data_IF_222152631737
#
_entry.id   IF_222152631737
#
_cell.length_a   1.000
_cell.length_b   1.000
_cell.length_c   1.000
_cell.angle_alpha   90.00
_cell.angle_beta   90.00
_cell.angle_gamma   90.00
#
_symmetry.space_group_name_H-M   'P 1'
#
loop_
_entity.id
_entity.type
_entity.pdbx_description
1 polymer ?
#
# COMPACT_ATOMS: atom_id res chain seq x y z
N UNK A 1 -2.95 5.02 31.82
CA UNK A 1 -3.31 3.65 30.98
C UNK A 1 -3.51 3.86 29.82
N UNK A 2 -2.91 2.50 28.75
CA UNK A 2 -2.60 3.23 27.73
C UNK A 2 -4.34 2.88 27.05
N UNK A 3 -4.98 3.20 25.51
CA UNK A 3 -5.98 3.33 25.00
C UNK A 3 -5.92 1.90 24.77
N UNK A 4 -4.91 1.07 24.26
CA UNK A 4 -5.31 -0.67 23.88
C UNK A 4 -5.65 -1.17 24.92
N UNK A 5 -5.03 -1.21 26.12
CA UNK A 5 -5.40 -1.87 27.59
C UNK A 5 -7.05 -1.78 28.23
N UNK A 6 -7.46 -0.61 27.83
CA UNK A 6 -8.84 -0.30 28.17
C UNK A 6 -9.64 -1.24 26.72
N UNK A 7 -9.16 -0.84 25.76
CA UNK A 7 -10.17 -1.88 24.81
C UNK A 7 -9.70 -3.31 24.98
N UNK A 8 -8.76 -3.94 25.47
CA UNK A 8 -8.70 -5.22 25.89
C UNK A 8 -9.79 -5.64 26.66
N UNK A 9 -9.33 -4.87 27.51
CA UNK A 9 -10.34 -5.62 29.48
C UNK A 9 -11.87 -5.35 28.78
N UNK A 10 -12.38 -4.11 27.81
CA UNK A 10 -13.55 -4.26 27.52
C UNK A 10 -14.05 -5.23 26.65
N UNK A 11 -13.45 -5.83 25.88
CA UNK A 11 -13.96 -6.36 25.03
C UNK A 11 -13.66 -8.36 25.74
N UNK A 12 -12.75 -8.00 26.88
CA UNK A 12 -12.37 -9.42 27.59
C UNK A 12 -13.47 -9.41 28.22
N UNK A 13 -14.74 -8.46 28.87
CA UNK A 13 -15.62 -8.39 29.36
C UNK A 13 -17.09 -9.17 28.66
N UNK A 14 -16.72 -8.59 27.54
CA UNK A 14 -17.92 -9.15 26.05
C UNK A 14 -17.62 -10.29 26.07
N UNK A 15 -17.65 -11.87 27.02
CA UNK A 15 -16.95 -12.87 26.66
C UNK A 15 -17.79 -13.40 26.10
N UNK A 16 -19.28 -13.43 25.78
CA UNK A 16 -20.44 -13.55 24.91
C UNK A 16 -20.24 -13.60 23.45
N UNK A 17 -19.52 -12.78 22.88
CA UNK A 17 -19.15 -12.06 21.57
C UNK A 17 -17.96 -13.10 20.83
N UNK A 18 -17.25 -13.18 21.83
CA UNK A 18 -16.33 -13.79 21.06
C UNK A 18 -16.09 -15.80 21.19
N UNK A 19 -17.54 -16.27 20.83
CA UNK A 19 -17.70 -17.27 21.12
C UNK A 19 -17.56 -18.73 19.91
N UNK A 20 -17.77 -17.75 18.91
CA UNK A 20 -17.95 -18.68 17.53
C UNK A 20 -16.09 -18.24 16.61
N UNK A 21 -15.12 -16.62 17.08
CA UNK A 21 -14.60 -16.64 16.12
C UNK A 21 -13.75 -15.84 17.49
N UNK A 22 -12.09 -15.93 17.81
CA UNK A 22 -11.13 -15.28 17.92
C UNK A 22 -10.78 -13.77 17.20
N UNK A 23 -10.81 -12.98 18.36
CA UNK A 23 -10.34 -11.63 18.03
C UNK A 23 -8.37 -11.38 18.59
N UNK A 24 -7.59 -11.04 17.34
CA UNK A 24 -6.75 -10.35 17.72
C UNK A 24 -6.27 -8.71 17.86
N UNK A 25 -5.96 -8.12 18.54
CA UNK A 25 -5.68 -6.88 18.54
C UNK A 25 -4.36 -6.42 18.73
N UNK A 26 -4.00 -5.78 17.49
CA UNK A 26 -2.44 -4.99 17.00
C UNK A 26 -2.65 -3.74 17.50
N UNK A 27 -1.14 -3.32 17.79
CA UNK A 27 -0.96 -1.93 18.93
C UNK A 27 -0.80 -1.84 20.05
N UNK A 28 -0.72 -3.81 20.88
CA UNK A 28 0.01 -3.33 22.55
C UNK A 28 1.63 -3.76 21.93
N UNK A 29 2.07 -2.73 22.06
CA UNK A 29 4.02 -2.98 21.15
C UNK A 29 4.64 -3.70 22.17
N UNK A 30 5.10 -4.12 21.48
CA UNK A 30 5.44 -5.00 19.94
C UNK A 30 4.74 -6.72 20.17
N UNK A 31 3.88 -6.67 20.19
CA UNK A 31 3.04 -8.22 20.62
C UNK A 31 1.11 -8.34 21.04
N UNK A 32 0.93 -8.65 19.59
CA UNK A 32 -0.70 -8.57 19.50
C UNK A 32 -1.31 -9.11 20.86
N UNK A 33 -2.45 -9.18 21.01
CA UNK A 33 -2.93 -9.59 22.02
C UNK A 33 -4.46 -10.34 21.56
N UNK A 34 -4.37 -11.58 21.84
CA UNK A 34 -5.49 -12.36 20.79
C UNK A 34 -6.76 -12.47 22.38
N UNK A 35 -7.76 -12.25 21.69
CA UNK A 35 -9.40 -11.93 23.15
C UNK A 35 -10.11 -13.27 22.59
N UNK A 36 -10.07 -13.92 23.47
CA UNK A 36 -10.83 -15.72 23.37
C UNK A 36 -11.44 -16.01 24.53
N UNK A 37 -12.97 -15.94 24.30
CA UNK A 37 -13.82 -16.14 25.69
C UNK A 37 -13.49 -15.40 27.14
N UNK A 38 -13.13 -14.58 26.32
CA UNK A 38 -12.52 -13.61 27.63
C UNK A 38 -11.20 -14.02 28.27
N UNK A 39 -10.17 -14.37 27.32
CA UNK A 39 -9.04 -15.04 27.85
C UNK A 39 -8.21 -13.67 26.86
N UNK A 40 -6.91 -13.15 27.48
CA UNK A 40 -6.35 -13.08 27.15
C UNK A 40 -4.79 -13.57 26.56
N UNK A 41 -4.45 -13.89 25.59
CA UNK A 41 -3.20 -14.26 25.12
C UNK A 41 -2.51 -13.64 24.35
N UNK A 42 -0.95 -13.64 24.47
CA UNK A 42 -0.51 -13.11 23.71
C UNK A 42 0.62 -13.29 22.50
N UNK A 43 0.16 -13.27 21.78
CA UNK A 43 0.66 -13.75 20.10
C UNK A 43 2.27 -13.66 19.75
N UNK A 44 2.75 -13.90 20.25
CA UNK A 44 4.06 -13.60 20.19
C UNK A 44 4.44 -14.39 18.34
N UNK A 45 4.04 -15.10 18.03
CA UNK A 45 4.12 -15.22 16.67
C UNK A 45 3.66 -13.87 15.95
N UNK A 46 3.21 -12.94 15.90
CA UNK A 46 2.48 -11.82 15.40
C UNK A 46 3.38 -11.07 15.64
N UNK A 47 4.39 -10.41 16.41
CA UNK A 47 4.95 -9.50 17.26
C UNK A 47 5.53 -8.77 15.73
N UNK A 48 5.34 -7.55 15.79
CA UNK A 48 5.93 -6.35 14.73
C UNK A 48 6.13 -5.33 15.49
N UNK A 49 7.35 -4.95 15.10
CA UNK A 49 8.09 -3.45 15.16
C UNK A 49 7.54 -2.73 14.25
N UNK A 50 6.58 -2.63 13.09
CA UNK A 50 6.20 -1.97 12.41
C UNK A 50 5.03 -0.99 12.67
N UNK A 51 5.37 0.49 12.53
CA UNK A 51 4.71 1.35 13.12
C UNK A 51 3.08 1.60 12.56
N UNK A 52 2.85 1.60 11.03
CA UNK A 52 2.28 1.79 10.14
C UNK A 52 1.30 0.59 10.13
N UNK A 53 -0.20 1.39 10.30
CA UNK A 53 -1.38 0.43 10.48
C UNK A 53 -1.43 -0.46 9.29
N UNK A 54 -1.35 -0.08 7.50
CA UNK A 54 -0.84 -0.74 6.69
C UNK A 54 -0.37 -1.83 6.48
N UNK A 55 1.36 -1.49 7.02
CA UNK A 55 2.72 -2.18 6.61
C UNK A 55 1.96 -3.24 7.69
N UNK A 56 1.39 -3.04 9.02
CA UNK A 56 0.99 -4.43 10.20
C UNK A 56 0.06 -4.99 9.10
N UNK A 57 -1.25 -4.40 9.10
CA UNK A 57 -1.87 -5.26 8.15
C UNK A 57 -1.74 -6.57 6.87
N UNK A 58 -0.76 -6.12 6.41
CA UNK A 58 -0.31 -6.62 5.17
C UNK A 58 0.94 -8.07 5.89
N UNK A 59 1.74 -7.63 7.17
CA UNK A 59 2.00 -8.86 7.60
C UNK A 59 1.60 -9.44 8.14
N UNK A 60 -0.27 -9.22 8.86
CA UNK A 60 -1.19 -9.94 9.71
C UNK A 60 -1.31 -11.02 8.56
N UNK A 61 -1.52 -10.44 7.36
CA UNK A 61 -1.94 -11.40 6.02
C UNK A 61 -1.45 -12.50 6.38
N UNK A 62 -0.28 -12.67 6.08
CA UNK A 62 0.42 -13.90 6.32
C UNK A 62 0.62 -14.89 7.64
N UNK A 63 0.87 -13.96 8.92
CA UNK A 63 0.66 -14.38 9.98
C UNK A 63 -0.61 -14.74 10.14
N UNK A 64 -1.85 -14.33 9.65
CA UNK A 64 -2.74 -15.23 10.34
C UNK A 64 -3.03 -16.55 9.92
N UNK A 65 -1.68 -16.89 8.95
CA UNK A 65 -2.46 -18.27 8.52
C UNK A 65 -3.55 -19.04 8.05
N UNK A 66 -4.29 -18.15 7.60
CA UNK A 66 -5.22 -18.43 6.80
C UNK A 66 -5.57 -18.87 5.61
N UNK A 67 -6.31 -19.39 4.80
CA UNK A 67 -6.36 -19.80 3.66
C UNK A 67 -6.98 -18.64 2.80
N UNK A 68 -7.90 -18.22 3.43
CA UNK A 68 -8.68 -16.90 2.88
C UNK A 68 -8.95 -15.67 4.13
N UNK A 69 -8.02 -14.16 3.58
CA UNK A 69 -8.27 -13.25 4.25
C UNK A 69 -8.80 -12.37 3.92
N UNK A 70 -9.80 -11.91 4.60
CA UNK A 70 -10.85 -10.09 4.07
C UNK A 70 -10.20 -9.18 4.69
N UNK A 71 -9.34 -8.12 4.25
CA UNK A 71 -8.77 -6.95 4.49
C UNK A 71 -9.73 -5.97 4.56
N UNK A 72 -9.78 -4.99 5.36
CA UNK A 72 -11.17 -3.84 5.90
C UNK A 72 -10.47 -2.37 5.83
N UNK A 73 -9.87 -2.47 4.91
CA UNK A 73 -9.24 -1.03 4.48
C UNK A 73 -9.47 0.06 3.58
N UNK A 74 -8.96 1.17 3.59
CA UNK A 74 -9.14 2.14 2.08
C UNK A 74 -7.86 2.33 1.88
N UNK A 75 -6.54 2.23 2.25
CA UNK A 75 -5.16 2.94 2.21
C UNK A 75 -4.30 1.69 1.83
N UNK A 76 -4.54 0.20 1.83
CA UNK A 76 -3.61 -0.55 1.50
C UNK A 76 -3.31 -1.46 0.07
N UNK A 77 -4.20 -1.14 -0.33
CA UNK A 77 -4.51 -1.89 -1.66
C UNK A 77 -3.35 -2.13 -2.58
N UNK A 78 -2.55 -0.86 -2.71
CA UNK A 78 -1.61 -1.01 -3.06
C UNK A 78 -0.56 -1.81 -2.90
N UNK A 79 -0.31 -1.63 -1.59
CA UNK A 79 0.83 -2.13 -0.73
C UNK A 79 0.26 -4.36 -0.61
N UNK A 80 -0.84 -4.10 -1.03
CA UNK A 80 -1.59 -5.65 -0.99
C UNK A 80 -1.14 -6.28 -2.49
N UNK A 81 -1.07 -5.87 -3.04
CA UNK A 81 -0.96 -6.16 -4.83
C UNK A 81 0.47 -6.21 -4.76
N UNK A 82 1.55 -5.39 -4.41
CA UNK A 82 3.17 -5.92 -4.27
C UNK A 82 3.60 -6.26 -3.61
N UNK A 83 2.79 -7.35 -2.45
CA UNK A 83 3.99 -8.08 -1.58
C UNK A 83 2.85 -9.69 -2.40
N UNK A 84 1.63 -9.19 -3.13
CA UNK A 84 1.04 -11.00 -3.48
C UNK A 84 1.83 -10.97 -4.95
N UNK A 85 1.63 -9.81 -5.71
CA UNK A 85 3.18 -9.91 -6.80
C UNK A 85 4.03 -10.64 -6.94
N UNK A 86 5.28 -9.65 -5.57
CA UNK A 86 6.18 -10.73 -5.21
C UNK A 86 6.66 -11.75 -4.69
N UNK A 87 5.61 -12.32 -3.97
CA UNK A 87 5.54 -13.46 -3.91
C UNK A 87 5.39 -13.74 -2.20
N UNK A 88 5.72 -12.85 -1.24
CA UNK A 88 5.84 -12.53 0.13
C UNK A 88 4.33 -13.14 0.86
N UNK A 89 3.30 -12.80 0.09
CA UNK A 89 1.89 -13.15 0.08
C UNK A 89 1.66 -14.52 -0.53
N UNK A 90 1.67 -15.53 -0.19
CA UNK A 90 1.52 -16.87 -0.97
C UNK A 90 0.36 -16.71 -1.55
N UNK A 91 0.51 -17.33 -2.74
CA UNK A 91 -0.49 -17.62 -3.47
C UNK A 91 -1.59 -18.46 -3.12
N UNK A 92 -1.63 -19.53 -1.97
CA UNK A 92 -2.32 -20.18 -1.54
C UNK A 92 -3.34 -19.43 -0.73
N UNK A 93 -3.27 -18.32 -0.25
CA UNK A 93 -3.90 -17.00 0.46
C UNK A 93 -4.73 -16.56 -0.51
N UNK A 94 -6.37 -16.68 -0.51
CA UNK A 94 -6.71 -16.05 -0.52
C UNK A 94 -7.39 -14.51 -0.36
N UNK A 95 -6.67 -13.57 -0.48
CA UNK A 95 -6.73 -12.28 -0.09
C UNK A 95 -7.96 -11.35 -1.03
N UNK A 96 -9.11 -10.98 -0.10
CA UNK A 96 -9.83 -9.95 -0.27
C UNK A 96 -9.46 -8.55 0.46
N UNK A 97 -9.97 -7.96 -0.71
CA UNK A 97 -10.25 -5.89 -0.07
C UNK A 97 -11.51 -5.37 0.24
N UNK A 98 -11.62 -4.80 1.25
CA UNK A 98 -13.15 -3.87 0.76
C UNK A 98 -12.49 -2.67 2.40
N UNK A 99 -13.51 -1.45 1.08
CA UNK A 99 -13.49 -0.58 1.87
C UNK A 99 -14.34 -0.41 3.48
N UNK A 100 -14.17 0.40 4.33
CA UNK A 100 -15.18 0.28 5.63
C UNK A 100 -16.41 1.29 5.14
N UNK A 101 -16.25 1.88 4.25
CA UNK A 101 -17.69 2.64 3.99
C UNK A 101 -18.43 1.58 2.73
N UNK A 102 -19.83 1.39 3.64
CA UNK A 102 -20.67 0.97 3.14
C UNK A 102 -21.29 1.18 2.04
N UNK A 103 -21.33 -0.24 1.11
CA UNK A 103 -22.46 -0.36 -0.14
C UNK A 103 -20.61 -0.31 -1.13
N UNK A 104 -19.68 -0.75 -0.68
CA UNK A 104 -18.61 -0.50 -1.55
C UNK A 104 -18.47 -1.87 -2.08
N UNK A 105 -17.32 -2.12 -3.42
CA UNK A 105 -17.66 -3.65 -3.71
C UNK A 105 -16.24 -4.44 -3.13
N UNK A 106 -16.27 -5.59 -3.08
CA UNK A 106 -14.86 -6.65 -2.44
C UNK A 106 -14.51 -6.52 -3.63
N UNK A 107 -12.75 -6.28 -3.64
CA UNK A 107 -12.08 -6.54 -4.59
C UNK A 107 -11.32 -8.15 -4.00
N UNK A 108 -11.15 -8.52 -5.21
CA UNK A 108 -10.03 -9.74 -5.37
C UNK A 108 -9.01 -9.04 -5.52
N UNK A 109 -7.81 -9.45 -4.41
CA UNK A 109 -6.48 -9.14 -4.43
C UNK A 109 -5.54 -10.06 -5.75
N UNK A 110 -5.80 -11.38 -5.69
CA UNK A 110 -5.38 -12.16 -6.34
C UNK A 110 -5.69 -12.29 -7.68
N UNK A 111 -6.54 -11.99 -7.75
CA UNK A 111 -7.29 -11.84 -9.35
C UNK A 111 -6.98 -10.54 -10.09
N UNK A 112 -6.66 -9.47 -9.27
CA UNK A 112 -6.09 -8.43 -9.67
C UNK A 112 -4.57 -7.86 -10.17
N UNK A 113 -3.93 -8.77 -9.11
CA UNK A 113 -2.55 -9.35 -9.44
C UNK A 113 -2.34 -10.16 -10.93
N UNK A 114 -3.37 -11.27 -10.80
CA UNK A 114 -3.22 -11.91 -12.11
C UNK A 114 -3.26 -11.26 -13.67
N UNK A 115 -4.11 -10.87 -13.36
CA UNK A 115 -4.62 -9.39 -14.24
C UNK A 115 -3.49 -8.15 -14.94
N UNK A 116 -2.99 -7.65 -13.81
CA UNK A 116 -2.18 -6.75 -13.82
C UNK A 116 -0.55 -7.01 -13.53
N UNK A 117 -0.55 -7.89 -13.56
CA UNK A 117 0.71 -8.77 -12.86
C UNK A 117 2.55 -7.74 -13.86
N UNK A 118 2.18 -7.21 -15.02
CA UNK A 118 3.04 -6.13 -16.06
C UNK A 118 3.29 -4.76 -15.10
N UNK A 119 2.13 -4.39 -14.23
CA UNK A 119 2.51 -3.21 -13.81
C UNK A 119 2.89 -2.60 -13.11
N UNK A 120 2.47 -3.99 -11.65
CA UNK A 120 2.43 -4.29 -10.21
C UNK A 120 4.01 -3.14 -10.00
N UNK A 121 4.80 -4.47 -10.11
CA UNK A 121 6.29 -4.09 -9.93
C UNK A 121 7.06 -2.05 -9.72
N UNK A 122 6.14 -1.98 -10.29
CA UNK A 122 6.24 -0.64 -10.72
C UNK A 122 5.23 0.58 -10.05
N UNK A 123 3.75 -0.14 -9.41
CA UNK A 123 3.06 0.54 -8.85
C UNK A 123 3.20 1.14 -7.71
N UNK A 124 3.90 0.57 -6.33
CA UNK A 124 4.29 1.42 -5.58
C UNK A 124 5.02 2.30 -5.88
N UNK A 125 6.35 2.32 -6.50
CA UNK A 125 7.18 3.19 -6.98
C UNK A 125 6.70 4.52 -7.41
N UNK A 126 5.49 4.03 -8.63
CA UNK A 126 4.47 5.23 -9.19
C UNK A 126 4.36 5.78 -7.53
N UNK A 127 3.46 5.15 -6.89
CA UNK A 127 2.72 5.33 -6.13
C UNK A 127 3.08 6.62 -5.01
N UNK A 128 4.52 6.49 -4.60
CA UNK A 128 5.60 7.17 -3.77
C UNK A 128 5.93 8.47 -4.25
N UNK A 129 6.05 8.22 -5.98
CA UNK A 129 6.70 9.08 -6.90
C UNK A 129 5.42 10.21 -6.55
N UNK A 130 4.49 9.89 -7.32
CA UNK A 130 3.25 10.66 -7.62
C UNK A 130 2.35 11.11 -6.48
N UNK A 131 2.93 10.80 -5.24
CA UNK A 131 2.44 11.39 -4.25
C UNK A 131 1.44 10.00 -3.10
N UNK A 132 1.90 10.11 -2.02
CA UNK A 132 1.22 9.28 -1.00
C UNK A 132 0.92 10.09 0.11
N UNK A 133 0.89 9.49 1.22
CA UNK A 133 0.83 10.52 2.77
C UNK A 133 1.87 10.80 3.16
N UNK A 134 3.32 10.49 2.72
CA UNK A 134 4.60 11.36 2.87
C UNK A 134 5.06 12.06 2.38
N UNK A 135 4.52 11.93 0.73
CA UNK A 135 4.96 12.71 -0.45
C UNK A 135 3.67 13.36 -1.11
N UNK A 136 4.25 14.65 -1.39
CA UNK A 136 3.46 15.84 -2.16
C UNK A 136 3.31 15.34 -3.29
N UNK A 137 1.79 15.33 -3.87
CA UNK A 137 1.59 14.71 -5.19
C UNK A 137 2.21 16.28 -5.78
N UNK A 138 2.61 15.84 -7.12
CA UNK A 138 3.41 16.76 -8.31
C UNK A 138 1.75 17.77 -8.95
N UNK A 139 1.88 18.98 -9.16
CA UNK A 139 0.46 19.44 -10.11
C UNK A 139 0.18 19.36 -10.88
N UNK A 140 -0.80 18.57 -11.37
CA UNK A 140 -1.48 18.36 -12.29
C UNK A 140 -1.34 16.78 -12.74
N UNK A 141 -0.43 16.17 -12.15
CA UNK A 141 -0.30 14.53 -12.14
C UNK A 141 -1.58 14.46 -11.12
N UNK A 142 -2.65 13.43 -11.47
CA UNK A 142 -3.56 12.41 -10.56
C UNK A 142 -3.19 10.84 -10.72
N UNK A 143 -3.90 10.23 -9.30
CA UNK A 143 -3.09 8.73 -9.40
C UNK A 143 -3.58 8.30 -10.77
N UNK A 144 -5.00 8.11 -11.53
CA UNK A 144 -4.89 7.58 -12.43
C UNK A 144 -3.65 8.02 -13.66
N UNK A 145 -3.33 9.18 -13.78
CA UNK A 145 -2.08 9.48 -14.89
C UNK A 145 -1.15 8.52 -14.79
N UNK A 146 -0.66 8.16 -13.39
CA UNK A 146 0.36 7.64 -12.85
C UNK A 146 0.14 5.91 -12.96
N UNK A 147 -1.17 5.64 -12.52
CA UNK A 147 -1.45 4.20 -13.13
C UNK A 147 -1.45 3.74 -14.76
N UNK A 148 -1.56 4.85 -15.24
CA UNK A 148 -1.31 4.43 -17.07
C UNK A 148 0.05 4.36 -17.51
N UNK A 149 1.04 5.34 -16.66
CA UNK A 149 2.47 5.24 -16.78
C UNK A 149 2.88 4.02 -15.69
N UNK A 150 2.36 3.51 -15.10
CA UNK A 150 3.18 2.36 -13.93
C UNK A 150 3.27 1.55 -15.29
N UNK A 151 4.53 0.41 -15.19
CA UNK A 151 4.51 -0.31 -16.28
C UNK A 151 5.24 -0.07 -17.57
N UNK A 152 4.99 1.14 -18.18
CA UNK A 152 5.19 1.59 -19.18
C UNK A 152 7.06 1.89 -19.29
N UNK A 153 7.23 2.45 -17.96
CA UNK A 153 8.90 3.20 -17.47
C UNK A 153 9.21 2.25 -16.77
N UNK A 154 10.07 1.74 -16.29
CA UNK A 154 10.80 1.00 -15.57
C UNK A 154 10.85 1.96 -14.20
N UNK A 155 10.60 1.56 -13.08
CA UNK A 155 11.01 1.94 -11.46
C UNK A 155 11.50 1.36 -10.55
N UNK A 156 12.18 0.32 -11.13
CA UNK A 156 13.11 -0.97 -10.13
C UNK A 156 13.92 -0.29 -8.79
N UNK A 157 14.46 0.99 -9.15
CA UNK A 157 15.01 1.70 -8.54
C UNK A 157 14.53 2.67 -7.58
N UNK A 158 13.39 2.63 -7.48
CA UNK A 158 12.89 3.74 -6.52
C UNK A 158 12.50 2.10 -5.23
N UNK A 159 12.98 2.83 -3.80
CA UNK A 159 13.17 1.84 -3.16
C UNK A 159 13.95 0.62 -2.63
N UNK A 160 14.85 0.61 -3.90
CA UNK A 160 16.18 -0.12 -3.63
C UNK A 160 17.47 0.89 -3.08
N UNK A 161 17.83 0.28 -1.50
CA UNK A 161 18.51 0.92 -0.45
C UNK A 161 19.96 0.58 -1.04
N UNK A 162 20.52 -0.27 -2.30
CA UNK A 162 21.56 -0.34 -2.66
C UNK A 162 21.92 0.60 -4.02
N UNK A 163 21.08 1.30 -5.11
CA UNK A 163 21.03 1.83 -5.90
C UNK A 163 21.64 3.50 -6.09
N UNK A 164 22.28 3.90 -6.45
CA UNK A 164 22.78 5.25 -6.88
C UNK A 164 21.76 6.80 -6.49
N UNK A 165 21.58 7.53 -5.93
CA UNK A 165 20.70 8.38 -6.05
C UNK A 165 20.31 9.08 -7.79
N UNK A 166 21.48 9.09 -8.05
CA UNK A 166 22.03 9.60 -9.67
C UNK A 166 21.18 8.38 -10.24
N UNK A 167 21.06 7.51 -10.67
CA UNK A 167 20.46 6.32 -10.88
C UNK A 167 19.07 6.49 -10.90
N UNK A 168 18.66 6.50 -9.79
CA UNK A 168 17.08 6.21 -9.56
C UNK A 168 16.66 7.95 -10.04
N UNK A 169 17.24 8.96 -10.17
CA UNK A 169 16.59 9.89 -11.00
C UNK A 169 16.63 9.78 -11.94
N UNK A 170 17.85 9.33 -13.04
CA UNK A 170 17.71 8.51 -14.41
C UNK A 170 16.63 8.10 -14.54
N UNK A 171 16.76 6.87 -13.27
CA UNK A 171 15.39 5.73 -14.15
C UNK A 171 14.35 6.78 -14.19
N UNK A 172 13.67 7.54 -12.77
CA UNK A 172 12.09 7.78 -12.23
C UNK A 172 11.91 9.54 -13.60
N UNK A 173 13.19 10.06 -13.94
CA UNK A 173 13.13 10.63 -14.69
C UNK A 173 11.73 10.54 -15.96
N UNK A 174 11.75 9.79 -16.58
CA UNK A 174 10.97 9.34 -18.22
C UNK A 174 9.58 9.02 -17.54
N UNK A 175 9.33 8.46 -16.22
CA UNK A 175 7.87 8.27 -15.70
C UNK A 175 7.79 9.84 -15.49
N UNK A 176 7.74 10.80 -14.84
CA UNK A 176 7.71 11.74 -14.62
C UNK A 176 7.20 12.55 -16.04
N UNK A 177 7.96 12.87 -16.43
CA UNK A 177 7.48 13.11 -17.96
C UNK A 177 6.93 12.75 -18.94
N UNK A 178 6.78 11.37 -19.11
CA UNK A 178 5.09 10.43 -19.47
C UNK A 178 4.25 10.88 -18.38
N UNK A 179 4.46 11.07 -17.41
CA UNK A 179 2.72 11.31 -16.73
C UNK A 179 2.39 12.81 -17.17
N UNK A 180 3.14 14.08 -17.65
CA UNK A 180 2.78 15.00 -17.99
C UNK A 180 2.51 15.13 -19.45
N UNK A 181 2.72 13.66 -20.63
CA UNK A 181 2.39 14.16 -21.76
C UNK A 181 4.00 14.25 -22.15
N UNK A 182 4.82 14.15 -21.80
CA UNK A 182 6.52 14.86 -22.00
C UNK A 182 7.16 13.46 -22.43
N UNK A 183 8.40 14.22 -23.40
CA UNK A 183 9.17 12.83 -24.14
C UNK A 183 11.04 13.59 -23.29
N UNK A 184 10.60 14.80 -23.14
CA UNK A 184 12.11 15.29 -22.78
C UNK A 184 11.77 16.75 -21.84
N UNK A 185 12.43 16.62 -21.04
CA UNK A 185 12.85 17.95 -19.50
C UNK A 185 13.04 19.02 -20.52
N UNK A 186 11.90 20.13 -21.12
CA UNK A 186 12.15 21.25 -21.36
C UNK A 186 12.68 22.33 -21.11
N UNK A 187 12.07 22.44 -19.40
CA UNK A 187 12.71 23.10 -18.37
C UNK A 187 12.27 23.13 -16.88
N UNK A 188 12.63 23.18 -16.08
CA UNK A 188 12.00 23.00 -14.50
C UNK A 188 10.95 23.56 -14.04
N UNK A 189 10.36 24.18 -14.98
CA UNK A 189 9.09 25.64 -15.00
C UNK A 189 7.89 25.27 -16.22
N UNK A 190 8.40 24.52 -17.27
CA UNK A 190 7.90 24.21 -18.18
C UNK A 190 7.25 22.71 -18.23
N UNK A 191 7.16 22.14 -17.17
CA UNK A 191 6.81 20.57 -17.57
C UNK A 191 5.34 20.52 -17.14
N UNK A 192 4.83 21.48 -16.13
CA UNK A 192 3.38 21.72 -15.90
C UNK A 192 2.42 22.90 -16.88
N UNK A 193 3.18 23.36 -17.64
CA UNK A 193 2.61 24.71 -18.52
C UNK A 193 2.18 24.08 -19.53
N UNK A 194 2.32 22.87 -20.10
CA UNK A 194 1.41 22.28 -21.23
C UNK A 194 0.12 21.57 -21.24
N UNK A 195 -0.08 21.39 -20.06
CA UNK A 195 -1.30 21.04 -19.73
C UNK A 195 -2.61 21.94 -20.26
N UNK A 196 -2.40 23.14 -20.34
CA UNK A 196 -3.66 23.86 -21.21
C UNK A 196 -3.50 24.51 -22.20
N UNK A 197 -2.24 24.95 -23.00
CA UNK A 197 -1.92 26.19 -23.70
C UNK A 197 -0.68 26.04 -24.91
N UNK A 198 -1.06 25.87 -25.96
CA UNK A 198 -0.20 25.98 -27.03
C UNK A 198 0.49 27.51 -26.68
N UNK A 199 1.57 27.78 -26.95
CA UNK A 199 2.82 28.23 -27.96
C UNK A 199 4.01 28.88 -27.33
N UNK A 200 5.30 28.29 -27.79
CA UNK A 200 5.98 29.72 -27.90
C UNK A 200 7.20 28.75 -27.25
N UNK A 201 8.40 29.37 -27.75
CA UNK A 201 10.03 28.59 -27.32
C UNK A 201 10.78 29.24 -26.57
N UNK A 202 11.43 28.61 -25.44
CA UNK A 202 13.06 28.80 -25.55
C UNK A 202 13.12 28.42 -24.09
N UNK A 203 14.48 27.36 -24.48
CA UNK A 203 15.54 27.27 -23.59
C UNK A 203 16.07 27.95 -21.71
N UNK A 204 16.36 27.25 -21.25
CA UNK A 204 17.70 27.05 -20.11
C UNK A 204 17.70 25.79 -19.31
#
# INVERSE_FOLDING_TARGET
>A
MQLINLICEDMASHKDDFTQHKLVLTGSDPVPVEINSGVLIKRQDMKTTQEEADTIIVQQVVEAKAKKVLVVADDTFVLLLHFCCQGDIPASIIVLMVSPIQGRAVIDINATVDQHHELIPDLLAAHGLTGCDTVATYFGIGKAAAVLRAGTEPLSYIGDTSSVLSEVITQATPFILACYGQTKCTSMTGTPENVGKQSGPECC
#
